data_IF_221565973060
#
_entry.id   IF_221565973060
#
_cell.length_a   1.000
_cell.length_b   1.000
_cell.length_c   1.000
_cell.angle_alpha   90.00
_cell.angle_beta   90.00
_cell.angle_gamma   90.00
#
_symmetry.space_group_name_H-M   'P 1'
#
loop_
_entity.id
_entity.type
_entity.pdbx_description
1 polymer ?
#
# COMPACT_ATOMS: atom_id res chain seq x y z
N UNK A 1 -44.78 -15.37 28.01
CA UNK A 1 -43.70 -16.34 27.43
C UNK A 1 -43.42 -16.00 26.07
N UNK A 2 -41.46 -16.73 25.70
CA UNK A 2 -41.17 -16.58 24.43
C UNK A 2 -40.60 -15.41 24.37
N UNK A 3 -38.96 -15.44 23.69
CA UNK A 3 -37.65 -16.02 24.31
C UNK A 3 -36.35 -15.00 24.09
N UNK A 4 -35.32 -15.09 25.14
CA UNK A 4 -34.43 -14.28 25.28
C UNK A 4 -33.61 -15.24 23.88
N UNK A 5 -33.21 -14.87 22.74
CA UNK A 5 -31.89 -15.31 22.63
C UNK A 5 -31.22 -14.27 21.98
N UNK A 6 -29.93 -13.84 23.19
CA UNK A 6 -29.00 -12.83 22.48
C UNK A 6 -27.68 -13.79 21.28
N UNK A 7 -27.84 -12.87 19.94
CA UNK A 7 -27.12 -13.26 19.38
C UNK A 7 -25.68 -11.98 18.73
N UNK A 8 -25.27 -12.01 20.33
CA UNK A 8 -23.83 -11.26 19.71
C UNK A 8 -22.64 -12.16 18.54
N UNK A 9 -22.87 -11.78 17.64
CA UNK A 9 -21.85 -11.67 16.77
C UNK A 9 -20.30 -11.42 17.33
N UNK A 10 -20.02 -11.99 18.28
CA UNK A 10 -18.60 -11.65 18.14
C UNK A 10 -17.65 -12.07 17.15
N UNK A 11 -17.48 -10.92 16.27
CA UNK A 11 -16.52 -11.00 14.99
C UNK A 11 -15.10 -10.89 15.39
N UNK A 12 -14.41 -12.34 16.01
CA UNK A 12 -13.41 -13.08 16.05
C UNK A 12 -12.51 -12.29 15.29
N UNK A 13 -11.31 -11.40 15.27
CA UNK A 13 -10.56 -11.38 14.89
C UNK A 13 -9.88 -12.14 14.48
N UNK A 14 -9.89 -13.57 13.58
CA UNK A 14 -8.97 -13.89 12.78
C UNK A 14 -7.90 -13.67 11.86
N UNK A 15 -6.86 -13.29 12.77
CA UNK A 15 -5.55 -12.55 11.78
C UNK A 15 -5.31 -13.47 11.65
N UNK A 16 -5.77 -14.10 10.25
CA UNK A 16 -4.83 -15.07 9.31
C UNK A 16 -3.83 -14.39 8.82
N UNK A 17 -2.44 -14.49 9.86
CA UNK A 17 -1.20 -14.14 9.17
C UNK A 17 -0.94 -14.08 7.88
N UNK A 18 -1.35 -14.07 7.31
CA UNK A 18 -0.68 -14.12 5.98
C UNK A 18 1.06 -14.29 5.67
N UNK A 19 1.34 -15.55 5.48
CA UNK A 19 2.46 -15.75 5.85
C UNK A 19 2.77 -15.61 4.70
N UNK A 20 3.93 -14.36 4.65
CA UNK A 20 4.48 -13.31 3.58
C UNK A 20 5.44 -14.70 2.86
N UNK A 21 5.28 -14.93 2.22
CA UNK A 21 6.14 -16.32 1.66
C UNK A 21 7.53 -15.44 0.96
N UNK A 22 8.50 -16.33 1.87
CA UNK A 22 9.81 -15.68 1.64
C UNK A 22 10.02 -15.90 0.09
N UNK A 23 10.10 -14.74 -0.77
CA UNK A 23 10.19 -14.84 -1.92
C UNK A 23 11.54 -14.95 -2.55
N UNK A 24 12.33 -14.36 -1.45
CA UNK A 24 14.56 -14.20 -1.79
C UNK A 24 14.57 -15.23 -2.46
N UNK A 25 14.95 -14.87 -3.88
CA UNK A 25 15.99 -15.86 -4.61
C UNK A 25 17.29 -16.77 -3.88
N UNK A 26 17.43 -17.92 -4.41
CA UNK A 26 18.10 -18.63 -3.45
C UNK A 26 19.32 -17.96 -3.43
N UNK A 27 19.81 -17.21 -4.47
CA UNK A 27 21.42 -16.69 -4.37
C UNK A 27 21.52 -15.66 -3.37
N UNK A 28 20.21 -15.11 -2.65
CA UNK A 28 19.90 -13.50 -2.08
C UNK A 28 19.61 -14.24 -0.33
N UNK A 29 19.71 -15.22 -0.02
CA UNK A 29 19.49 -15.82 1.09
C UNK A 29 20.30 -15.46 2.28
N UNK A 30 21.95 -15.80 1.87
CA UNK A 30 22.77 -15.67 2.87
C UNK A 30 22.94 -13.87 3.15
N UNK A 31 22.65 -13.36 1.93
CA UNK A 31 22.33 -11.61 2.24
C UNK A 31 21.24 -10.96 2.56
N UNK A 32 20.31 -11.55 2.52
CA UNK A 32 19.14 -11.10 3.11
C UNK A 32 19.45 -11.23 5.05
N UNK A 33 19.63 -12.47 5.60
CA UNK A 33 20.23 -12.52 6.41
C UNK A 33 21.24 -11.59 7.45
N UNK A 34 22.03 -11.35 6.55
CA UNK A 34 22.98 -10.45 6.68
C UNK A 34 22.04 -9.11 7.03
N UNK A 35 21.32 -8.26 6.22
CA UNK A 35 20.54 -7.27 5.96
C UNK A 35 19.30 -7.55 7.40
N UNK A 36 19.02 -8.25 7.58
CA UNK A 36 17.77 -8.25 8.97
C UNK A 36 18.74 -8.26 10.05
N UNK A 37 19.80 -9.12 9.98
CA UNK A 37 21.32 -8.81 11.40
C UNK A 37 21.32 -7.04 11.81
N UNK A 38 21.94 -6.81 10.52
CA UNK A 38 21.70 -5.15 10.75
C UNK A 38 20.81 -4.42 11.15
N UNK A 39 19.26 -4.77 11.36
CA UNK A 39 18.62 -4.25 11.46
C UNK A 39 17.65 -3.16 10.72
N UNK A 40 16.90 -2.68 10.99
CA UNK A 40 16.26 -1.65 9.91
C UNK A 40 17.18 -0.36 9.43
N UNK A 41 17.11 0.14 8.13
CA UNK A 41 17.53 1.41 8.30
C UNK A 41 17.27 2.35 9.13
N UNK A 42 18.25 3.64 9.65
CA UNK A 42 18.07 4.80 10.28
C UNK A 42 16.97 5.62 9.61
N UNK A 43 17.06 5.82 8.21
CA UNK A 43 16.55 6.60 7.37
C UNK A 43 14.86 5.95 7.43
N UNK A 44 14.46 4.67 7.35
CA UNK A 44 13.05 4.21 7.95
C UNK A 44 12.17 4.89 8.09
N UNK A 45 13.39 5.40 9.87
CA UNK A 45 12.92 5.92 11.27
C UNK A 45 12.58 7.53 11.12
N UNK A 46 13.11 8.01 9.69
CA UNK A 46 13.19 9.99 10.02
C UNK A 46 11.82 10.02 8.59
N UNK A 47 10.87 10.51 10.03
CA UNK A 47 9.84 11.18 9.00
C UNK A 47 10.41 11.94 7.95
N UNK A 48 10.30 12.37 6.96
CA UNK A 48 9.96 13.92 5.82
C UNK A 48 9.75 15.35 6.22
N UNK A 49 10.37 15.68 7.15
CA UNK A 49 9.82 16.99 7.63
C UNK A 49 9.68 17.81 7.00
N UNK A 50 10.18 18.21 5.86
CA UNK A 50 9.69 19.23 4.96
C UNK A 50 8.96 19.03 3.61
N UNK A 51 8.12 20.24 3.46
CA UNK A 51 6.72 20.31 2.73
C UNK A 51 7.65 19.59 1.21
N UNK A 52 8.74 20.08 1.24
CA UNK A 52 9.33 19.75 -0.35
C UNK A 52 9.49 18.32 -0.56
N UNK A 53 10.09 17.43 0.72
CA UNK A 53 10.23 16.19 1.04
C UNK A 53 9.05 15.53 1.28
N UNK A 54 8.05 16.03 1.36
CA UNK A 54 6.75 15.39 1.51
C UNK A 54 5.84 15.47 0.43
N UNK A 55 6.06 16.38 -0.28
CA UNK A 55 5.46 16.44 -1.80
C UNK A 55 6.34 15.64 -2.51
N UNK A 56 7.53 15.65 -2.39
CA UNK A 56 8.48 14.69 -3.15
C UNK A 56 8.26 12.79 -2.90
N UNK A 57 7.70 12.71 -2.07
CA UNK A 57 7.20 11.80 -1.26
C UNK A 57 5.72 11.18 -2.33
N UNK A 58 5.39 12.29 -1.80
CA UNK A 58 3.65 11.54 -2.51
C UNK A 58 3.20 11.70 -3.44
N UNK A 59 4.46 12.09 -4.43
CA UNK A 59 4.73 11.78 -6.12
C UNK A 59 5.18 10.58 -6.33
N UNK A 60 5.78 10.00 -5.77
CA UNK A 60 6.81 8.80 -5.61
C UNK A 60 5.29 7.73 -5.29
N UNK A 61 4.42 7.55 -4.03
CA UNK A 61 3.81 7.32 -3.74
C UNK A 61 2.80 6.98 -4.72
N UNK A 62 2.01 8.19 -5.60
CA UNK A 62 1.39 8.27 -6.36
C UNK A 62 1.52 7.36 -7.80
N UNK A 63 2.93 7.59 -7.94
CA UNK A 63 3.32 7.16 -9.24
C UNK A 63 3.46 4.93 -9.22
N UNK A 64 3.92 4.89 -7.57
CA UNK A 64 3.77 3.68 -7.42
C UNK A 64 2.33 2.81 -7.27
N UNK A 65 1.26 3.42 -6.82
CA UNK A 65 0.08 3.25 -6.54
C UNK A 65 -0.51 3.07 -8.33
N UNK A 66 -0.22 3.98 -9.20
CA UNK A 66 -0.64 3.68 -10.23
C UNK A 66 0.40 2.76 -11.21
N UNK A 67 1.44 2.14 -11.05
CA UNK A 67 1.81 1.14 -11.24
C UNK A 67 1.61 -0.15 -10.80
N UNK A 68 1.31 -0.01 -9.74
CA UNK A 68 0.47 -1.54 -8.72
C UNK A 68 -0.71 -1.48 -9.68
N UNK A 69 -1.37 -0.83 -9.23
CA UNK A 69 -3.16 -0.69 -10.35
C UNK A 69 -3.24 -1.05 -11.59
N UNK A 70 -1.99 -0.65 -12.84
CA UNK A 70 -1.85 -1.43 -13.89
C UNK A 70 -1.10 -2.76 -14.02
N UNK A 71 -0.72 -3.03 -13.05
CA UNK A 71 -0.16 -4.79 -12.93
C UNK A 71 -1.30 -5.52 -12.63
N UNK A 72 -1.87 -4.46 -11.17
CA UNK A 72 -3.94 -5.71 -11.32
C UNK A 72 -4.30 -5.43 -12.45
N UNK A 73 -4.52 -4.34 -13.80
CA UNK A 73 -5.88 -4.64 -14.37
C UNK A 73 -4.83 -5.59 -15.46
N UNK A 74 -3.49 -5.53 -15.88
CA UNK A 74 -2.83 -6.70 -16.89
C UNK A 74 -3.16 -7.87 -15.99
N UNK A 75 -3.10 -8.33 -14.94
CA UNK A 75 -3.42 -9.92 -14.08
C UNK A 75 -5.22 -9.72 -14.03
N UNK A 76 -6.30 -8.96 -14.80
CA UNK A 76 -7.82 -9.25 -14.60
C UNK A 76 -8.29 -9.62 -15.76
N UNK A 77 -9.57 -9.51 -16.27
CA UNK A 77 -9.97 -10.08 -17.19
C UNK A 77 -9.68 -9.23 -18.51
N UNK A 78 -9.50 -9.76 -19.73
CA UNK A 78 -8.96 -9.35 -21.06
C UNK A 78 -9.64 -8.08 -21.29
N UNK A 79 -11.34 -8.82 -21.56
CA UNK A 79 -12.33 -7.70 -21.40
C UNK A 79 -12.52 -6.01 -20.84
N UNK A 80 -12.35 -6.29 -19.62
CA UNK A 80 -12.24 -5.33 -18.75
C UNK A 80 -11.04 -4.65 -18.69
N UNK A 81 -10.01 -5.04 -19.54
CA UNK A 81 -8.18 -4.15 -19.42
C UNK A 81 -8.29 -3.28 -19.62
N UNK A 82 -9.23 -2.18 -20.77
CA UNK A 82 -9.07 -1.45 -21.17
C UNK A 82 -9.65 -0.22 -20.17
N UNK A 83 -10.81 -0.28 -19.68
CA UNK A 83 -11.37 0.19 -18.91
C UNK A 83 -10.75 0.81 -17.53
N UNK A 84 -9.60 -0.84 -16.98
CA UNK A 84 -9.36 -0.94 -16.06
C UNK A 84 -8.07 0.60 -16.07
N UNK A 85 -7.35 0.49 -16.77
CA UNK A 85 -5.93 0.89 -17.27
C UNK A 85 -6.94 2.55 -17.76
N UNK A 86 -7.71 2.86 -17.91
CA UNK A 86 -8.28 4.60 -18.20
C UNK A 86 -8.74 4.42 -16.72
N UNK A 87 -9.23 4.04 -15.94
CA UNK A 87 -9.48 4.37 -14.31
C UNK A 87 -8.26 4.36 -13.62
N UNK A 88 -7.24 3.77 -14.02
CA UNK A 88 -5.72 3.89 -13.14
C UNK A 88 -5.48 5.01 -13.38
N UNK A 89 -5.32 5.24 -14.82
CA UNK A 89 -5.02 6.10 -14.99
C UNK A 89 -5.52 8.08 -15.11
N UNK A 90 -6.87 8.02 -14.56
CA UNK A 90 -7.79 8.77 -14.19
C UNK A 90 -7.37 9.13 -12.42
N UNK A 91 -7.25 7.94 -11.80
CA UNK A 91 -6.87 7.84 -10.40
C UNK A 91 -5.46 8.62 -10.11
N UNK A 92 -4.74 8.17 -10.64
CA UNK A 92 -3.54 9.26 -10.63
C UNK A 92 -3.29 10.62 -10.97
N UNK A 93 -4.65 11.04 -12.00
CA UNK A 93 -4.53 12.37 -12.22
C UNK A 93 -5.09 12.90 -11.15
N UNK A 94 -6.42 12.61 -10.38
CA UNK A 94 -7.08 13.32 -9.43
C UNK A 94 -6.26 13.06 -8.02
N UNK A 95 -5.24 12.12 -7.77
CA UNK A 95 -4.71 11.94 -6.90
C UNK A 95 -3.73 13.25 -6.61
N UNK A 96 -2.63 13.01 -8.21
CA UNK A 96 -1.90 14.21 -8.33
C UNK A 96 -2.57 15.39 -8.21
N UNK A 97 -3.97 15.70 -8.56
CA UNK A 97 -4.13 17.01 -8.22
C UNK A 97 -4.67 17.49 -6.81
N UNK A 98 -4.68 16.44 -5.89
CA UNK A 98 -5.22 16.16 -4.61
C UNK A 98 -3.71 16.60 -3.74
N UNK A 99 -2.18 16.33 -4.39
CA UNK A 99 -0.95 17.05 -3.60
C UNK A 99 -0.99 18.12 -2.90
N UNK A 100 -1.51 19.22 -3.51
CA UNK A 100 -1.26 20.32 -2.58
C UNK A 100 -2.24 20.88 -1.51
N UNK A 101 -3.98 19.89 -1.50
CA UNK A 101 -4.91 19.73 -0.51
C UNK A 101 -3.96 18.90 0.83
N UNK A 102 -3.36 17.50 0.49
CA UNK A 102 -3.13 16.66 1.24
C UNK A 102 -1.64 17.28 1.81
N UNK A 103 -0.91 18.11 1.51
CA UNK A 103 0.46 19.05 2.14
C UNK A 103 -0.22 19.82 3.04
N UNK A 104 -1.34 20.68 2.99
CA UNK A 104 -2.18 21.12 3.88
C UNK A 104 -2.47 20.72 5.39
N UNK A 105 -3.26 19.13 4.78
CA UNK A 105 -4.02 18.58 5.71
C UNK A 105 -3.00 17.78 6.66
N UNK A 106 -1.60 17.50 5.99
CA UNK A 106 -0.86 16.69 6.84
C UNK A 106 0.16 18.32 7.84
N UNK A 107 0.00 19.33 7.81
CA UNK A 107 0.02 20.00 8.78
C UNK A 107 -0.20 20.71 10.21
N UNK A 108 -0.86 19.49 10.58
CA UNK A 108 -2.11 19.12 11.43
C UNK A 108 -0.72 18.62 13.01
#
# INVERSE_FOLDING_TARGET
>A
MARHIITGVMMACAVWAAHAQDTTPPQNVQLQHQEIAKGEPMRWKQADTTKAAQEHTLRKEIGAALAEARQACQKGAASERSSCLKDAQQTYKDDMAKVPQILAENKQ
#
